data_IF_056117721677
#
_entry.id   IF_056117721677
#
_cell.length_a   1.000
_cell.length_b   1.000
_cell.length_c   1.000
_cell.angle_alpha   90.00
_cell.angle_beta   90.00
_cell.angle_gamma   90.00
#
_symmetry.space_group_name_H-M   'P 1'
#
loop_
_entity.id
_entity.type
_entity.pdbx_description
1 polymer ?
#
# COMPACT_ATOMS: atom_id res chain seq x y z
N UNK A 1 -10.91 16.61 -6.55
CA UNK A 1 -11.58 15.81 -6.55
C UNK A 1 -10.50 14.99 -8.39
N UNK A 2 -10.29 14.15 -8.32
CA UNK A 2 -9.40 13.20 -9.41
C UNK A 2 -10.29 12.23 -9.77
N UNK A 3 -10.63 12.33 -11.06
CA UNK A 3 -11.44 11.10 -11.47
C UNK A 3 -10.45 10.41 -12.53
N UNK A 4 -10.19 9.23 -12.57
CA UNK A 4 -9.89 8.56 -13.76
C UNK A 4 -10.66 7.34 -14.23
N UNK A 5 -10.38 7.40 -15.49
CA UNK A 5 -11.12 6.25 -16.32
C UNK A 5 -9.63 5.59 -16.98
N UNK A 6 -10.04 4.01 -16.53
CA UNK A 6 -9.36 3.14 -16.82
C UNK A 6 -10.11 2.13 -17.97
N UNK A 7 -9.40 2.38 -19.59
CA UNK A 7 -10.20 1.96 -20.23
C UNK A 7 -9.35 0.76 -20.65
N UNK A 8 -9.97 -0.33 -21.27
CA UNK A 8 -9.13 -1.55 -21.83
C UNK A 8 -8.65 -1.33 -22.85
N UNK A 9 -7.78 -1.52 -23.50
CA UNK A 9 -7.60 -1.19 -25.19
C UNK A 9 -7.85 -2.81 -25.89
N UNK A 10 -9.00 -1.83 -26.84
CA UNK A 10 -9.87 -3.16 -27.69
C UNK A 10 -9.86 -3.36 -28.90
N UNK A 11 -8.55 -2.43 -29.74
CA UNK A 11 -8.70 -1.95 -30.98
C UNK A 11 -7.85 -2.78 -31.80
N UNK A 12 -7.69 -3.77 -31.13
CA UNK A 12 -6.64 -4.75 -32.00
C UNK A 12 -7.18 -6.31 -32.67
N UNK A 13 -6.76 -6.55 -33.50
CA UNK A 13 -7.56 -7.96 -33.15
C UNK A 13 -7.48 -9.07 -32.51
N UNK A 14 -6.29 -8.86 -31.66
CA UNK A 14 -6.06 -9.57 -30.44
C UNK A 14 -6.51 -9.41 -29.19
N UNK A 15 -7.01 -8.33 -29.04
CA UNK A 15 -7.75 -7.64 -27.83
C UNK A 15 -9.63 -7.97 -28.34
N UNK A 16 -9.82 -7.96 -29.38
CA UNK A 16 -11.51 -8.43 -29.96
C UNK A 16 -11.40 -9.91 -29.51
N UNK A 17 -10.50 -10.91 -30.02
CA UNK A 17 -10.36 -11.97 -29.74
C UNK A 17 -10.21 -12.68 -28.13
N UNK A 18 -9.29 -12.00 -27.43
CA UNK A 18 -9.30 -12.08 -25.78
C UNK A 18 -10.60 -11.90 -25.18
N UNK A 19 -11.52 -10.49 -25.89
CA UNK A 19 -12.72 -10.50 -25.28
C UNK A 19 -13.96 -11.53 -25.50
N UNK A 20 -14.36 -12.11 -26.37
CA UNK A 20 -15.13 -13.31 -27.10
C UNK A 20 -14.57 -14.41 -25.97
N UNK A 21 -13.29 -14.46 -25.54
CA UNK A 21 -12.83 -15.57 -24.18
C UNK A 21 -13.21 -15.44 -23.26
N UNK A 22 -12.80 -13.92 -22.67
CA UNK A 22 -12.99 -13.01 -21.31
C UNK A 22 -13.13 -11.89 -21.42
N UNK A 23 -14.74 -11.17 -21.32
CA UNK A 23 -15.63 -10.15 -21.45
C UNK A 23 -14.99 -8.93 -20.27
N UNK A 24 -14.36 -8.13 -20.01
CA UNK A 24 -13.71 -7.77 -19.36
C UNK A 24 -14.31 -5.66 -19.25
N UNK A 25 -14.89 -5.27 -18.10
CA UNK A 25 -15.50 -3.88 -18.05
C UNK A 25 -14.57 -2.98 -18.03
N UNK A 26 -14.62 -1.80 -17.97
CA UNK A 26 -13.84 -0.75 -17.73
C UNK A 26 -14.13 -0.55 -16.56
N UNK A 27 -12.64 0.74 -16.35
CA UNK A 27 -13.07 0.90 -14.70
C UNK A 27 -13.16 2.60 -14.44
N UNK A 28 -14.18 3.08 -13.46
CA UNK A 28 -13.22 4.23 -13.15
C UNK A 28 -13.74 4.55 -11.97
N UNK A 29 -11.94 5.12 -11.44
CA UNK A 29 -11.71 5.10 -10.55
C UNK A 29 -11.62 6.96 -9.90
N UNK A 30 -12.29 6.95 -8.75
CA UNK A 30 -12.63 7.98 -8.30
C UNK A 30 -12.17 8.45 -6.90
N UNK A 31 -10.87 9.47 -6.80
CA UNK A 31 -9.94 9.69 -5.68
C UNK A 31 -10.25 10.66 -5.24
N UNK A 32 -10.62 10.85 -3.63
CA UNK A 32 -10.46 12.56 -3.39
C UNK A 32 -9.34 12.37 -2.72
N UNK A 33 -8.83 13.46 -2.62
CA UNK A 33 -7.72 13.94 -1.41
C UNK A 33 -8.46 14.63 -0.47
N UNK A 34 -8.55 14.53 0.62
CA UNK A 34 -8.97 15.41 1.94
C UNK A 34 -8.28 15.95 2.75
N UNK A 35 -8.66 16.81 3.22
CA UNK A 35 -7.76 17.52 4.11
C UNK A 35 -7.54 17.22 5.33
N UNK A 36 -5.99 17.18 5.71
CA UNK A 36 -5.64 16.32 6.76
C UNK A 36 -5.86 16.77 7.81
N UNK A 37 -6.70 18.28 8.30
CA UNK A 37 -7.49 18.35 9.61
C UNK A 37 -8.57 17.47 9.68
N UNK A 38 -9.66 18.02 8.24
CA UNK A 38 -10.89 17.85 8.23
C UNK A 38 -11.44 16.04 8.72
N UNK A 39 -10.96 15.12 9.19
CA UNK A 39 -11.03 14.01 9.11
C UNK A 39 -9.85 13.61 10.05
N UNK A 40 -11.09 12.54 11.52
CA UNK A 40 -10.21 11.65 12.12
C UNK A 40 -9.41 10.64 11.05
N UNK A 41 -7.96 10.06 11.63
CA UNK A 41 -7.72 9.23 11.18
C UNK A 41 -8.33 7.31 11.70
N UNK A 42 -8.84 6.65 10.08
CA UNK A 42 -9.30 5.39 10.41
C UNK A 42 -9.14 4.89 9.28
N UNK A 43 -8.81 3.31 9.03
CA UNK A 43 -9.29 2.48 7.90
C UNK A 43 -10.36 1.70 7.42
N UNK A 44 -10.94 1.70 6.56
CA UNK A 44 -12.26 0.79 6.14
C UNK A 44 -12.11 0.60 4.82
N UNK A 45 -12.62 -0.04 4.06
CA UNK A 45 -12.82 -0.98 2.94
C UNK A 45 -13.94 -1.86 2.67
N UNK A 46 -14.85 -1.45 2.04
CA UNK A 46 -15.72 -2.33 1.18
C UNK A 46 -15.41 -2.81 -0.44
N UNK A 47 -15.36 -4.14 -0.57
CA UNK A 47 -15.49 -4.38 -1.87
C UNK A 47 -16.19 -5.46 -2.48
N UNK A 48 -16.64 -5.51 -3.28
CA UNK A 48 -17.13 -7.51 -3.86
C UNK A 48 -15.67 -8.14 -3.89
N UNK A 49 -15.78 -9.54 -4.05
CA UNK A 49 -14.19 -10.71 -4.36
C UNK A 49 -13.51 -10.47 -5.26
N UNK A 50 -13.56 -9.41 -6.35
CA UNK A 50 -12.70 -9.14 -7.45
C UNK A 50 -11.98 -7.81 -6.99
N UNK A 51 -12.97 -6.75 -5.90
CA UNK A 51 -12.03 -5.59 -5.54
C UNK A 51 -11.25 -6.19 -4.17
N UNK A 52 -12.03 -7.19 -3.06
CA UNK A 52 -11.29 -7.56 -2.14
C UNK A 52 -10.03 -8.35 -3.00
N UNK A 53 -9.22 -8.64 -4.18
CA UNK A 53 -8.20 -9.31 -4.45
C UNK A 53 -6.71 -8.27 -4.77
N UNK A 54 -7.86 -6.90 -4.62
CA UNK A 54 -7.04 -5.83 -5.57
C UNK A 54 -6.62 -5.11 -4.28
N UNK A 55 -7.59 -5.21 -3.23
CA UNK A 55 -7.13 -4.51 -2.00
C UNK A 55 -5.80 -5.04 -1.22
N UNK A 56 -5.85 -6.82 -1.31
CA UNK A 56 -4.28 -7.35 -0.48
C UNK A 56 -3.19 -6.10 -0.90
N UNK A 57 -3.21 -5.48 -2.42
CA UNK A 57 -1.81 -4.46 -2.81
C UNK A 57 -1.66 -3.62 -2.08
N UNK A 58 -2.67 -3.06 -1.32
CA UNK A 58 -2.47 -1.92 -0.70
C UNK A 58 -1.67 -2.11 0.87
N UNK A 59 -0.78 -1.23 1.13
CA UNK A 59 -0.10 -1.86 2.08
C UNK A 59 -0.91 -1.38 3.72
N UNK A 60 -1.78 -0.31 3.29
CA UNK A 60 -2.43 0.26 4.87
C UNK A 60 -3.59 -0.60 5.09
N UNK A 61 -4.17 -1.24 4.29
CA UNK A 61 -5.24 -2.34 4.35
C UNK A 61 -4.76 -3.59 5.21
N UNK A 62 -3.35 -3.88 4.52
CA UNK A 62 -2.86 -5.47 5.16
C UNK A 62 -2.43 -4.73 6.33
N UNK A 63 -1.67 -3.80 6.85
CA UNK A 63 -1.11 -3.45 8.11
C UNK A 63 -2.67 -3.29 9.25
N UNK A 64 -3.05 -2.19 8.99
CA UNK A 64 -4.30 -1.79 9.63
C UNK A 64 -6.23 -2.55 10.02
N UNK A 65 -5.94 -3.38 9.04
CA UNK A 65 -7.07 -4.52 8.59
C UNK A 65 -7.28 -5.72 8.45
N UNK A 66 -6.29 -6.65 9.25
CA UNK A 66 -5.91 -7.79 9.10
C UNK A 66 -7.14 -8.44 8.88
N UNK A 67 -7.88 -8.31 9.77
CA UNK A 67 -9.68 -9.38 9.73
C UNK A 67 -10.27 -8.88 8.85
N UNK A 68 -10.77 -9.63 8.02
CA UNK A 68 -12.39 -9.84 7.06
C UNK A 68 -13.60 -9.86 7.76
N UNK A 69 -14.44 -8.92 8.02
CA UNK A 69 -15.78 -9.09 8.51
C UNK A 69 -16.87 -9.37 7.55
N UNK A 70 -17.65 -10.16 8.04
CA UNK A 70 -18.38 -10.82 7.36
C UNK A 70 -19.84 -9.48 7.06
N UNK A 71 -20.21 -9.55 5.92
CA UNK A 71 -21.06 -8.45 5.17
C UNK A 71 -22.11 -8.32 6.09
N UNK A 72 -22.85 -9.30 6.43
CA UNK A 72 -23.93 -9.35 6.88
C UNK A 72 -24.49 -9.05 8.07
N UNK A 73 -23.09 -8.74 8.86
CA UNK A 73 -23.53 -8.15 10.66
C UNK A 73 -23.57 -6.17 10.21
N UNK A 74 -23.53 -5.67 9.02
CA UNK A 74 -23.43 -4.58 8.79
C UNK A 74 -24.59 -4.55 7.58
N UNK A 75 -25.25 -5.15 7.49
CA UNK A 75 -26.77 -4.88 6.59
C UNK A 75 -26.15 -5.39 4.99
N UNK A 76 -25.28 -5.65 4.34
CA UNK A 76 -24.48 -5.41 3.28
C UNK A 76 -24.84 -6.59 2.72
N UNK A 77 -24.57 -6.80 1.18
CA UNK A 77 -25.14 -8.26 0.74
C UNK A 77 -23.95 -9.31 0.70
N UNK A 78 -24.29 -10.41 0.39
CA UNK A 78 -23.42 -11.86 0.64
C UNK A 78 -22.33 -11.66 -0.57
N UNK A 79 -22.20 -10.72 -1.60
CA UNK A 79 -20.89 -10.55 -2.46
C UNK A 79 -19.96 -9.37 -2.04
N UNK A 80 -20.55 -8.61 -0.86
CA UNK A 80 -19.16 -7.75 -0.38
C UNK A 80 -18.65 -8.37 0.82
N UNK A 81 -17.49 -7.91 1.35
CA UNK A 81 -16.06 -7.99 2.05
C UNK A 81 -15.71 -6.73 2.92
N UNK A 82 -15.92 -6.64 4.00
CA UNK A 82 -15.90 -5.11 5.21
C UNK A 82 -14.32 -6.13 5.72
N UNK A 83 -13.56 -4.93 5.40
CA UNK A 83 -12.26 -4.94 5.99
C UNK A 83 -12.15 -3.33 6.99
N UNK A 84 -12.12 -3.31 8.08
CA UNK A 84 -11.83 -2.00 8.87
C UNK A 84 -11.00 -2.09 10.21
N UNK A 85 -10.27 -1.18 10.42
CA UNK A 85 -9.72 -0.94 11.68
C UNK A 85 -10.58 -0.83 13.38
N UNK A 86 -11.75 0.11 12.86
CA UNK A 86 -13.36 -0.23 13.68
C UNK A 86 -14.21 -0.78 13.65
N UNK A 87 -14.99 -1.11 14.41
CA UNK A 87 -16.35 -1.32 13.82
C UNK A 87 -17.21 -0.19 14.01
N UNK A 88 -16.92 0.74 14.58
CA UNK A 88 -17.99 1.83 15.11
C UNK A 88 -17.76 2.61 13.15
N UNK A 89 -16.62 2.69 12.78
CA UNK A 89 -16.53 3.56 11.40
C UNK A 89 -17.58 2.85 10.36
N UNK A 90 -17.76 1.34 10.47
CA UNK A 90 -18.49 0.85 9.72
C UNK A 90 -19.77 1.02 9.75
N UNK A 91 -20.00 1.56 11.13
CA UNK A 91 -21.58 1.81 11.12
C UNK A 91 -22.09 3.27 10.90
N UNK A 92 -20.72 3.89 11.42
CA UNK A 92 -21.13 5.50 10.85
C UNK A 92 -21.12 5.32 9.47
N UNK A 93 -20.98 4.62 8.65
CA UNK A 93 -20.52 5.38 7.06
C UNK A 93 -21.79 4.33 6.57
N UNK A 94 -21.88 2.97 7.24
CA UNK A 94 -22.99 1.60 6.71
C UNK A 94 -24.31 2.27 6.99
N UNK A 95 -24.67 3.58 7.31
CA UNK A 95 -26.52 3.97 7.43
C UNK A 95 -26.80 4.36 6.31
N UNK A 96 -25.68 4.64 5.38
CA UNK A 96 -26.26 4.67 4.04
C UNK A 96 -24.58 4.09 2.78
N UNK A 97 -24.25 3.32 2.77
CA UNK A 97 -23.38 2.47 1.74
C UNK A 97 -21.89 3.48 1.73
N UNK A 98 -21.20 2.52 2.33
CA UNK A 98 -19.35 2.45 1.70
C UNK A 98 -18.73 3.61 1.45
N UNK A 99 -17.41 3.91 1.88
CA UNK A 99 -16.40 4.61 1.46
C UNK A 99 -14.56 4.30 2.15
N UNK A 100 -13.53 4.17 2.02
CA UNK A 100 -12.48 3.28 2.33
C UNK A 100 -11.19 4.89 2.63
N UNK A 101 -10.97 5.31 3.74
CA UNK A 101 -10.28 5.83 3.86
C UNK A 101 -8.55 5.72 4.25
N UNK A 102 -7.44 6.10 4.12
CA UNK A 102 -6.17 6.26 3.67
C UNK A 102 -5.66 5.42 2.18
N UNK A 103 -5.08 6.18 1.53
CA UNK A 103 -4.09 5.41 0.66
C UNK A 103 -2.61 5.69 0.60
N UNK A 104 -2.04 4.47 0.94
CA UNK A 104 -0.35 4.53 1.07
C UNK A 104 0.37 3.94 -0.20
N UNK A 105 -0.51 4.26 -1.13
CA UNK A 105 0.00 3.63 -2.75
C UNK A 105 -0.02 1.92 -2.59
N UNK A 106 0.11 1.80 -4.36
CA UNK A 106 0.52 0.27 -4.38
C UNK A 106 1.85 -0.11 -3.73
N UNK A 107 1.71 -1.34 -3.58
CA UNK A 107 2.48 -2.22 -2.80
C UNK A 107 3.92 -2.33 -3.64
N UNK A 108 4.53 -1.70 -3.63
CA UNK A 108 5.87 -1.35 -3.98
C UNK A 108 6.86 -3.21 -3.63
N UNK A 109 7.17 -4.02 -5.38
CA UNK A 109 7.67 -5.09 -5.03
C UNK A 109 9.27 -5.28 -4.41
N UNK A 110 9.04 -6.37 -3.85
CA UNK A 110 10.50 -6.98 -3.03
C UNK A 110 11.88 -6.25 -3.08
N UNK A 111 12.01 -5.58 -3.97
CA UNK A 111 13.64 -5.44 -4.20
C UNK A 111 13.90 -3.72 -3.86
N UNK A 112 13.03 -3.10 -3.64
CA UNK A 112 13.28 -1.78 -2.99
C UNK A 112 13.02 -1.54 -1.83
N UNK A 113 12.65 -1.93 -0.36
CA UNK A 113 12.26 -1.18 0.69
C UNK A 113 12.83 0.17 0.75
N UNK A 114 11.31 0.70 0.91
CA UNK A 114 12.05 2.26 1.11
C UNK A 114 12.62 2.65 2.26
N UNK A 115 13.55 3.76 2.27
CA UNK A 115 14.38 4.15 3.60
C UNK A 115 13.28 5.26 4.30
N UNK A 116 12.78 5.80 3.62
CA UNK A 116 12.11 6.99 4.31
C UNK A 116 10.35 6.42 4.51
N UNK A 117 9.93 6.68 5.39
CA UNK A 117 8.17 6.59 5.75
C UNK A 117 7.56 7.37 4.65
N UNK A 118 6.57 6.16 4.16
CA UNK A 118 5.73 6.53 2.94
C UNK A 118 4.68 7.75 3.24
N UNK A 119 4.75 8.67 2.96
CA UNK A 119 3.84 10.08 2.99
C UNK A 119 2.46 9.74 3.09
N UNK A 120 1.40 9.71 4.15
CA UNK A 120 0.55 9.25 4.39
C UNK A 120 -0.44 10.65 4.00
N UNK A 121 -1.56 10.03 3.10
CA UNK A 121 -2.57 11.18 2.84
C UNK A 121 -3.93 10.61 2.88
N UNK A 122 -4.94 11.32 3.73
CA UNK A 122 -6.15 11.26 4.01
C UNK A 122 -6.88 11.00 2.60
N UNK A 123 -7.22 10.01 2.17
CA UNK A 123 -7.78 9.60 0.39
C UNK A 123 -9.04 8.66 0.84
N UNK A 124 -10.30 9.04 -0.09
CA UNK A 124 -11.19 8.58 -0.72
C UNK A 124 -11.13 7.89 -1.59
N UNK A 125 -11.32 6.86 -1.90
CA UNK A 125 -10.90 5.99 -3.14
C UNK A 125 -12.09 5.10 -3.89
N UNK A 126 -13.39 5.47 -4.61
CA UNK A 126 -14.04 4.33 -5.19
C UNK A 126 -13.63 4.15 -6.61
N UNK A 127 -13.49 2.17 -6.32
CA UNK A 127 -13.74 1.98 -8.06
C UNK A 127 -14.91 1.22 -8.22
N UNK A 128 -15.64 1.88 -9.47
CA UNK A 128 -16.46 1.68 -9.94
C UNK A 128 -16.62 0.42 -11.67
N UNK A 129 -17.11 -0.37 -11.58
CA UNK A 129 -16.63 -1.09 -12.99
C UNK A 129 -17.85 -1.07 -13.98
N UNK A 130 -17.49 -0.32 -14.77
CA UNK A 130 -18.73 -0.07 -15.88
C UNK A 130 -19.39 -0.94 -16.85
N UNK A 131 -20.91 -0.84 -16.49
CA UNK A 131 -21.64 -1.89 -16.80
C UNK A 131 -21.33 -2.34 -18.40
N UNK A 132 -21.99 -3.10 -19.19
CA UNK A 132 -22.09 -3.81 -20.49
C UNK A 132 -21.04 -4.27 -20.72
N UNK A 133 -19.70 -4.57 -19.91
CA UNK A 133 -18.77 -5.47 -20.58
C UNK A 133 -17.45 -4.79 -21.25
N UNK A 134 -17.81 -3.59 -22.05
CA UNK A 134 -17.07 -2.72 -22.80
C UNK A 134 -18.09 -2.17 -24.44
N UNK A 135 -19.38 -3.37 -24.24
CA UNK A 135 -20.48 -2.25 -25.11
C UNK A 135 -20.72 -0.96 -23.72
N UNK A 136 -20.32 0.02 -23.73
CA UNK A 136 -20.67 0.64 -23.00
C UNK A 136 -21.48 2.31 -24.18
N UNK A 137 -22.91 2.45 -23.94
CA UNK A 137 -24.24 3.40 -24.39
C UNK A 137 -24.28 4.46 -23.26
N UNK A 138 -24.04 5.58 -23.90
CA UNK A 138 -24.89 6.57 -22.86
C UNK A 138 -25.92 6.32 -21.93
N UNK A 139 -26.78 5.61 -22.04
CA UNK A 139 -27.72 5.23 -21.25
C UNK A 139 -27.49 4.37 -20.09
N UNK A 140 -26.35 3.46 -20.29
CA UNK A 140 -25.30 2.71 -19.67
C UNK A 140 -24.37 4.15 -18.28
N UNK A 141 -23.71 4.76 -18.54
CA UNK A 141 -23.12 5.82 -18.37
C UNK A 141 -24.25 6.52 -17.30
N UNK A 142 -25.32 6.74 -17.94
CA UNK A 142 -26.66 7.44 -16.84
C UNK A 142 -27.02 6.81 -16.39
N UNK A 143 -26.75 5.64 -15.88
CA UNK A 143 -27.15 5.12 -14.76
C UNK A 143 -26.24 4.78 -13.60
N UNK A 144 -24.78 5.31 -14.08
CA UNK A 144 -23.64 5.34 -13.33
C UNK A 144 -24.06 6.60 -12.42
N UNK A 145 -25.00 7.27 -12.63
CA UNK A 145 -24.79 8.82 -12.05
C UNK A 145 -25.32 8.22 -10.09
N UNK A 146 -26.15 7.70 -9.86
CA UNK A 146 -26.18 7.11 -8.83
C UNK A 146 -25.01 7.29 -7.65
N UNK A 147 -23.96 6.33 -8.33
CA UNK A 147 -22.65 6.56 -7.75
C UNK A 147 -21.88 7.36 -7.68
N UNK A 148 -21.90 8.75 -8.56
CA UNK A 148 -22.11 9.63 -8.55
C UNK A 148 -22.19 10.21 -7.24
N UNK A 149 -23.43 10.22 -6.85
CA UNK A 149 -23.94 10.78 -6.15
C UNK A 149 -23.45 10.09 -5.00
N UNK A 150 -23.19 8.92 -4.91
CA UNK A 150 -22.74 8.23 -3.65
C UNK A 150 -21.55 8.61 -3.08
N UNK A 151 -20.71 9.15 -3.95
CA UNK A 151 -19.34 9.80 -3.98
C UNK A 151 -19.32 11.45 -3.40
N UNK A 152 -20.29 11.95 -3.74
CA UNK A 152 -21.17 13.11 -3.04
C UNK A 152 -20.88 12.84 -1.42
N UNK A 153 -21.87 12.49 -1.31
CA UNK A 153 -22.68 12.05 0.06
C UNK A 153 -21.77 11.24 1.16
N UNK A 154 -20.62 10.71 0.64
CA UNK A 154 -19.83 9.81 1.41
C UNK A 154 -18.65 11.38 1.72
N UNK A 155 -17.86 11.92 1.09
CA UNK A 155 -17.53 13.09 1.04
C UNK A 155 -17.75 14.04 2.14
N UNK A 156 -19.16 14.37 2.09
CA UNK A 156 -19.58 15.39 3.08
C UNK A 156 -19.63 13.72 4.63
N UNK A 157 -20.54 13.11 4.96
CA UNK A 157 -20.80 12.39 5.79
C UNK A 157 -19.38 11.50 6.31
N UNK A 158 -17.93 11.20 5.89
CA UNK A 158 -16.74 11.64 6.47
C UNK A 158 -16.28 12.60 6.73
N UNK A 159 -16.89 13.89 6.21
CA UNK A 159 -16.30 15.17 7.23
C UNK A 159 -16.86 15.22 7.95
N UNK A 160 -18.37 15.26 8.39
CA UNK A 160 -19.13 15.63 9.37
C UNK A 160 -19.21 14.24 10.56
N UNK A 161 -18.07 13.07 10.11
CA UNK A 161 -18.00 11.90 11.10
C UNK A 161 -16.97 12.20 11.97
N UNK A 162 -16.78 11.95 13.53
CA UNK A 162 -15.70 12.27 14.60
C UNK A 162 -15.66 10.77 15.22
N UNK A 163 -15.01 10.38 15.56
CA UNK A 163 -14.79 8.91 15.92
C UNK A 163 -14.53 9.57 17.45
N UNK A 164 -15.40 8.36 18.64
CA UNK A 164 -15.52 8.00 20.08
C UNK A 164 -13.63 8.31 20.45
N UNK A 165 -13.78 9.08 21.79
CA UNK A 165 -12.37 9.05 22.42
C UNK A 165 -11.25 7.94 22.34
N UNK A 166 -11.91 7.00 22.71
CA UNK A 166 -11.30 5.65 22.97
C UNK A 166 -11.11 5.11 21.18
N UNK A 167 -11.90 5.50 20.65
CA UNK A 167 -11.39 4.77 19.01
C UNK A 167 -10.67 6.15 18.37
N UNK A 168 -10.47 7.46 19.05
CA UNK A 168 -8.90 8.26 17.82
C UNK A 168 -8.28 8.30 19.27
N UNK A 169 -7.90 7.68 20.34
CA UNK A 169 -7.05 7.10 21.17
C UNK A 169 -6.42 5.58 20.38
N UNK A 170 -7.26 4.63 20.10
CA UNK A 170 -6.98 3.70 19.68
C UNK A 170 -5.94 3.38 18.38
N UNK A 171 -6.31 4.47 17.19
CA UNK A 171 -6.23 4.77 16.07
C UNK A 171 -4.45 5.58 15.85
N UNK A 172 -4.28 6.47 17.01
CA UNK A 172 -3.42 7.26 17.22
C UNK A 172 -2.07 5.92 17.80
N UNK A 173 -2.75 5.43 18.54
CA UNK A 173 -1.96 4.09 19.17
C UNK A 173 -1.22 2.85 18.03
N UNK A 174 -2.21 3.00 16.97
CA UNK A 174 -1.66 1.94 16.29
C UNK A 174 -0.84 2.50 15.49
N UNK A 175 -0.77 3.75 14.79
CA UNK A 175 0.21 4.09 13.93
C UNK A 175 1.50 4.74 14.54
N UNK A 176 1.41 5.00 15.68
CA UNK A 176 2.58 4.98 16.51
C UNK A 176 3.50 3.89 16.41
N UNK A 177 2.71 2.51 16.65
CA UNK A 177 3.44 1.33 16.23
C UNK A 177 3.38 0.76 15.19
N UNK A 178 3.16 1.30 14.36
CA UNK A 178 3.69 1.22 12.89
C UNK A 178 4.91 1.89 12.78
N UNK A 179 4.58 2.76 13.04
CA UNK A 179 5.83 4.27 13.15
C UNK A 179 7.35 3.10 13.57
N UNK A 180 7.10 2.91 14.90
CA UNK A 180 7.84 1.99 15.65
C UNK A 180 8.38 0.78 14.67
N UNK A 181 7.80 0.11 14.11
CA UNK A 181 8.16 -0.93 13.82
C UNK A 181 8.76 -0.66 12.00
N UNK A 182 8.51 0.18 11.74
CA UNK A 182 8.96 0.64 10.33
C UNK A 182 10.47 1.19 10.82
N UNK A 183 10.79 2.19 11.58
CA UNK A 183 11.74 2.91 11.80
C UNK A 183 12.68 1.25 12.83
N UNK A 184 12.23 0.69 13.51
CA UNK A 184 12.62 -0.50 14.00
C UNK A 184 13.57 -1.51 13.07
N UNK A 185 12.98 -1.99 11.66
CA UNK A 185 13.18 -2.97 10.69
C UNK A 185 14.24 -1.91 9.42
N UNK A 186 13.50 -0.72 9.30
CA UNK A 186 14.60 0.27 8.99
C UNK A 186 16.38 0.63 9.64
N UNK A 187 16.10 0.43 10.80
CA UNK A 187 17.26 0.64 11.64
C UNK A 187 18.35 -1.09 11.57
N UNK A 188 17.56 -1.79 11.32
CA UNK A 188 18.25 -3.28 11.32
C UNK A 188 18.82 -3.51 9.59
N UNK A 189 17.73 -3.18 8.69
CA UNK A 189 18.22 -3.10 7.56
C UNK A 189 19.42 -1.78 7.37
N UNK A 190 19.47 -0.80 7.72
CA UNK A 190 20.95 -0.43 7.43
C UNK A 190 22.30 -0.34 8.41
N UNK A 191 21.92 -1.27 9.43
CA UNK A 191 23.03 -2.12 9.76
C UNK A 191 23.53 -3.61 9.02
N UNK A 192 22.67 -4.15 8.36
CA UNK A 192 22.86 -5.70 8.05
C UNK A 192 23.46 -4.84 6.55
N UNK A 193 23.06 -3.48 5.52
CA UNK A 193 23.42 -3.62 4.69
C UNK A 193 24.88 -2.90 4.82
N UNK A 194 25.24 -2.13 5.89
CA UNK A 194 26.47 -1.86 6.62
C UNK A 194 27.21 -2.91 6.72
N UNK A 195 26.96 -3.74 7.29
CA UNK A 195 28.12 -4.69 7.71
C UNK A 195 28.38 -5.90 6.86
N UNK A 196 27.07 -5.87 5.37
CA UNK A 196 27.50 -7.14 4.35
C UNK A 196 28.32 -5.87 3.50
N UNK A 197 28.23 -4.78 3.25
CA UNK A 197 29.35 -3.58 2.64
C UNK A 197 30.46 -3.87 3.19
N UNK A 198 30.74 -3.82 4.75
CA UNK A 198 32.24 -4.01 5.03
C UNK A 198 32.69 -5.42 4.90
N UNK A 199 32.09 -6.46 4.90
CA UNK A 199 32.54 -8.03 4.70
C UNK A 199 32.47 -8.21 3.00
N UNK A 200 32.08 -7.56 2.13
CA UNK A 200 32.24 -7.34 0.19
C UNK A 200 33.44 -6.79 0.43
N UNK A 201 34.34 -5.82 1.25
CA UNK A 201 35.31 -5.22 0.78
C UNK A 201 36.36 -5.75 1.61
N UNK A 202 36.03 -6.53 2.70
CA UNK A 202 37.20 -7.37 3.50
C UNK A 202 37.35 -8.20 2.30
N UNK A 203 36.05 -8.99 1.73
CA UNK A 203 36.58 -9.92 0.51
C UNK A 203 37.22 -9.68 -0.55
N UNK A 204 36.64 -8.67 -1.46
CA UNK A 204 37.51 -7.76 -2.53
C UNK A 204 38.92 -7.70 -1.99
N UNK A 205 39.20 -6.88 -0.64
CA UNK A 205 40.56 -6.80 -0.52
C UNK A 205 41.15 -7.83 -0.73
N UNK A 206 40.78 -8.99 0.56
CA UNK A 206 41.65 -10.39 0.38
C UNK A 206 41.84 -11.19 -1.29
N UNK A 207 40.81 -10.83 -2.14
CA UNK A 207 41.16 -11.64 -3.40
C UNK A 207 41.90 -11.22 -4.20
N UNK A 208 42.03 -9.56 -4.18
CA UNK A 208 42.69 -8.39 -4.51
C UNK A 208 44.65 -8.77 -4.02
N UNK A 209 44.70 -9.53 -2.86
CA UNK A 209 45.80 -9.68 -2.16
C UNK A 209 46.48 -10.97 -2.67
N UNK A 210 45.50 -12.15 -2.77
CA UNK A 210 45.96 -13.40 -3.41
C UNK A 210 45.87 -13.35 -4.78
N UNK A 211 45.56 -12.31 -5.92
CA UNK A 211 45.56 -12.29 -6.78
C UNK A 211 46.77 -11.76 -7.80
N UNK A 212 47.86 -10.80 -6.42
CA UNK A 212 48.82 -9.92 -6.93
C UNK A 212 49.66 -11.05 -6.92
N UNK A 213 50.16 -11.13 -8.37
CA UNK A 213 51.72 -12.42 -8.37
C UNK A 213 53.00 -11.86 -8.38
N UNK A 214 52.98 -10.23 -7.51
CA UNK A 214 54.29 -10.14 -7.19
C UNK A 214 55.26 -10.55 -5.71
N UNK A 215 55.93 -11.09 -5.97
CA UNK A 215 56.05 -11.70 -4.85
C UNK A 215 57.05 -10.47 -3.27
N UNK A 216 56.99 -9.60 -3.92
CA UNK A 216 58.22 -8.43 -2.93
C UNK A 216 57.11 -7.08 -2.46
N UNK A 217 56.34 -7.38 -3.12
CA UNK A 217 54.41 -6.84 -2.52
C UNK A 217 54.15 -7.17 -1.69
N UNK A 218 53.82 -8.72 -1.74
CA UNK A 218 53.18 -9.82 -0.58
C UNK A 218 53.81 -9.69 0.72
N UNK A 219 55.16 -9.42 0.59
CA UNK A 219 56.03 -9.24 2.10
C UNK A 219 55.60 -7.87 2.53
N UNK A 220 55.18 -6.81 1.79
CA UNK A 220 55.44 -5.34 2.56
C UNK A 220 53.79 -5.22 2.98
N UNK A 221 53.08 -6.01 2.13
CA UNK A 221 51.78 -5.86 3.14
C UNK A 221 51.44 -6.58 3.86
N UNK A 222 51.74 -8.17 4.22
CA UNK A 222 52.14 -8.82 5.58
C UNK A 222 52.68 -7.93 6.59
N UNK A 223 53.45 -7.20 6.22
CA UNK A 223 54.27 -6.09 7.44
C UNK A 223 53.09 -5.31 7.60
N UNK A 224 52.43 -4.45 6.51
CA UNK A 224 51.91 -3.50 7.36
C UNK A 224 50.11 -3.84 7.57
N UNK A 225 49.91 -4.96 7.23
CA UNK A 225 48.54 -5.75 8.06
C UNK A 225 48.67 -6.05 9.50
N UNK A 226 49.81 -6.71 9.83
CA UNK A 226 50.13 -6.89 11.26
C UNK A 226 49.73 -5.55 12.39
N UNK A 227 50.14 -4.59 12.16
CA UNK A 227 49.50 -3.28 12.98
C UNK A 227 48.52 -3.01 13.14
N UNK A 228 47.26 -3.33 12.08
CA UNK A 228 46.31 -3.25 12.39
C UNK A 228 45.02 -4.08 12.96
N UNK A 229 45.66 -5.01 13.05
CA UNK A 229 44.63 -6.14 13.84
C UNK A 229 45.21 -6.08 15.48
N UNK A 230 46.29 -5.53 15.73
CA UNK A 230 46.65 -5.62 17.28
C UNK A 230 45.39 -4.66 18.02
N UNK A 231 45.31 -3.92 17.25
CA UNK A 231 44.51 -2.55 18.21
C UNK A 231 42.74 -2.82 18.26
N UNK A 232 42.12 -3.65 17.04
CA UNK A 232 40.66 -4.26 17.49
C UNK A 232 40.60 -5.43 18.50
N UNK A 233 41.78 -6.05 18.72
CA UNK A 233 41.07 -6.92 19.85
C UNK A 233 41.20 -6.56 21.20
N UNK A 234 41.78 -4.94 21.97
CA UNK A 234 41.56 -4.27 22.98
C UNK A 234 40.14 -3.39 23.06
N UNK A 235 39.65 -3.44 22.50
CA UNK A 235 37.95 -2.44 23.41
C UNK A 235 37.10 -3.44 23.81
#
# INVERSE_FOLDING_TARGET
MLVELRFLKRQDLVGVLSMLARPASDQIIVKVTMSPTSMDNFVMCIANKAGAKMMKNMADLCTYCPEKKKPEKYGLPSGFTVMTEMGEVVNAMLDTKVMSDQYSGPRIQEDTQPTKLPEVKKVLLFGFSVPGKGHVTPEVMESMKPLLQLVFYCIEKVRRFKLSKEAKLKSDKNRLKVEEEFLKTTHTQRQEAAQQKREERRRVEKERIMNEEDPEKQRRWEEGASPRRKGEDHE
#
